data_IF_658191256641
#
_entry.id   IF_658191256641
#
_cell.length_a   1.000
_cell.length_b   1.000
_cell.length_c   1.000
_cell.angle_alpha   90.00
_cell.angle_beta   90.00
_cell.angle_gamma   90.00
#
_symmetry.space_group_name_H-M   'P 1'
#
loop_
_entity.id
_entity.type
_entity.pdbx_description
1 polymer ?
#
# COMPACT_ATOMS: atom_id res chain seq x y z
N UNK A 1 2.79 6.51 -27.69
CA UNK A 1 3.89 6.92 -27.60
C UNK A 1 4.89 6.71 -26.42
N UNK A 2 5.93 6.21 -26.46
CA UNK A 2 6.66 5.52 -25.90
C UNK A 2 7.97 6.85 -25.76
N UNK A 3 8.51 6.95 -24.33
CA UNK A 3 9.60 8.31 -23.45
C UNK A 3 8.93 9.15 -23.90
N UNK A 4 7.65 9.89 -23.68
CA UNK A 4 6.63 10.96 -23.82
C UNK A 4 6.07 10.84 -22.26
N UNK A 5 6.53 11.76 -21.60
CA UNK A 5 6.48 11.98 -20.23
C UNK A 5 4.97 13.38 -20.07
N UNK A 6 4.27 12.93 -19.45
CA UNK A 6 3.30 13.87 -19.31
C UNK A 6 3.32 14.70 -18.43
N UNK A 7 3.37 16.06 -18.32
CA UNK A 7 3.74 17.27 -17.53
C UNK A 7 2.72 17.90 -16.40
N UNK A 8 2.05 18.03 -17.91
CA UNK A 8 0.51 19.09 -17.18
C UNK A 8 -0.74 18.31 -17.75
N UNK A 9 -2.25 18.87 -17.46
CA UNK A 9 -3.18 17.96 -17.82
C UNK A 9 -4.45 19.32 -17.67
N UNK A 10 -4.95 20.07 -18.27
CA UNK A 10 -5.99 20.93 -18.55
C UNK A 10 -6.92 20.54 -18.90
N UNK A 11 -8.11 21.51 -19.23
CA UNK A 11 -9.12 21.97 -20.38
C UNK A 11 -8.49 22.94 -21.52
N UNK A 12 -8.71 22.63 -22.79
CA UNK A 12 -7.99 23.46 -23.32
C UNK A 12 -8.75 24.82 -23.34
N UNK A 13 -7.76 26.30 -22.59
CA UNK A 13 -8.12 27.10 -22.81
C UNK A 13 -9.28 27.27 -21.93
N UNK A 14 -9.10 26.78 -20.71
CA UNK A 14 -10.05 26.90 -19.24
C UNK A 14 -8.93 26.64 -18.10
N UNK A 15 -8.40 27.55 -17.33
CA UNK A 15 -8.27 27.12 -16.03
C UNK A 15 -9.25 26.42 -14.89
N UNK A 16 -8.86 26.22 -13.68
CA UNK A 16 -9.30 25.54 -12.67
C UNK A 16 -11.14 26.38 -12.26
N UNK A 17 -10.91 27.36 -12.67
CA UNK A 17 -11.94 28.22 -11.78
C UNK A 17 -12.85 28.23 -12.89
N UNK A 18 -12.76 28.87 -14.59
CA UNK A 18 -13.61 29.06 -15.47
C UNK A 18 -14.68 27.95 -15.53
N UNK A 19 -16.18 28.10 -15.79
CA UNK A 19 -16.91 26.95 -15.89
C UNK A 19 -17.81 26.97 -16.86
N UNK A 20 -17.96 28.29 -17.27
CA UNK A 20 -19.27 28.28 -18.74
C UNK A 20 -18.81 27.37 -19.80
N UNK A 21 -18.80 26.51 -20.44
CA UNK A 21 -18.18 26.12 -21.24
C UNK A 21 -17.15 24.68 -21.75
N UNK A 22 -16.86 24.64 -20.02
CA UNK A 22 -15.87 24.03 -19.92
C UNK A 22 -15.90 22.43 -20.18
N UNK A 23 -16.97 22.00 -20.40
CA UNK A 23 -17.38 20.27 -20.93
C UNK A 23 -17.48 20.10 -21.80
N UNK A 24 -17.43 21.13 -22.88
CA UNK A 24 -17.62 21.38 -24.62
C UNK A 24 -16.06 21.39 -25.42
N UNK A 25 -14.94 21.25 -24.37
CA UNK A 25 -13.64 21.46 -24.95
C UNK A 25 -12.94 20.05 -24.74
N UNK A 26 -12.13 19.95 -25.57
CA UNK A 26 -11.33 19.13 -25.11
C UNK A 26 -10.18 18.91 -23.92
N UNK A 27 -10.07 17.87 -23.31
CA UNK A 27 -8.70 17.80 -22.27
C UNK A 27 -7.18 18.40 -23.69
N UNK A 28 -6.72 19.33 -22.82
CA UNK A 28 -5.27 19.51 -23.25
C UNK A 28 -4.09 18.85 -22.49
N UNK A 29 -3.04 18.15 -23.28
CA UNK A 29 -2.17 17.20 -22.53
C UNK A 29 -1.03 17.51 -22.72
N UNK A 30 -0.17 18.16 -21.94
CA UNK A 30 1.35 18.87 -22.23
C UNK A 30 2.15 17.71 -21.89
N UNK A 31 3.60 17.91 -22.98
CA UNK A 31 4.48 16.33 -22.59
C UNK A 31 5.47 17.36 -22.07
N UNK A 32 6.66 16.59 -21.60
CA UNK A 32 7.87 17.47 -20.73
C UNK A 32 8.90 18.25 -21.83
N UNK A 33 8.18 17.84 -23.17
CA UNK A 33 9.10 18.11 -24.22
C UNK A 33 8.41 19.47 -24.47
N UNK A 34 7.44 20.12 -24.50
CA UNK A 34 6.87 21.13 -24.61
C UNK A 34 5.25 20.67 -26.38
N UNK A 35 5.66 19.61 -26.31
CA UNK A 35 4.57 19.15 -27.13
C UNK A 35 3.25 19.01 -26.75
N UNK A 36 1.82 19.23 -27.10
CA UNK A 36 0.61 19.09 -26.51
C UNK A 36 -0.08 18.40 -27.44
N UNK A 37 -0.86 17.88 -27.03
CA UNK A 37 -2.21 16.54 -27.29
C UNK A 37 -3.49 17.10 -27.13
N UNK A 38 -4.58 16.85 -27.58
CA UNK A 38 -6.04 16.63 -27.47
C UNK A 38 -6.31 15.58 -27.08
N UNK A 39 -7.20 15.26 -26.28
CA UNK A 39 -8.23 14.05 -26.03
C UNK A 39 -9.60 14.86 -25.78
N UNK A 40 -10.43 14.14 -25.74
CA UNK A 40 -12.29 13.47 -25.07
C UNK A 40 -11.86 12.75 -23.67
N UNK A 41 -11.30 11.74 -23.49
CA UNK A 41 -10.84 11.62 -22.39
C UNK A 41 -9.73 11.18 -21.70
N UNK A 42 -9.60 10.99 -20.37
CA UNK A 42 -8.07 10.58 -20.12
C UNK A 42 -8.04 9.18 -18.96
N UNK A 43 -7.86 8.39 -19.34
CA UNK A 43 -7.02 7.20 -18.10
C UNK A 43 -6.16 7.40 -17.39
N UNK A 44 -5.69 7.95 -16.48
CA UNK A 44 -4.57 7.81 -15.53
C UNK A 44 -4.31 6.87 -15.26
N UNK A 45 -3.35 6.20 -15.67
CA UNK A 45 -2.75 4.90 -14.87
C UNK A 45 -1.31 4.60 -14.29
N UNK A 46 -1.21 5.99 -14.32
CA UNK A 46 0.75 6.24 -14.05
C UNK A 46 0.99 5.69 -12.60
N UNK A 47 -0.26 4.88 -11.71
CA UNK A 47 0.72 4.63 -10.42
C UNK A 47 0.82 5.35 -9.63
N UNK A 48 1.55 4.81 -8.68
CA UNK A 48 1.95 5.08 -7.57
C UNK A 48 4.00 5.38 -7.11
N UNK A 49 4.39 4.57 -8.03
CA UNK A 49 6.07 4.67 -7.72
C UNK A 49 6.67 5.44 -7.99
N UNK A 50 6.04 6.65 -8.76
CA UNK A 50 7.06 7.97 -8.55
C UNK A 50 6.90 8.30 -6.91
N UNK A 51 6.17 8.16 -6.13
CA UNK A 51 6.04 8.64 -4.52
C UNK A 51 6.14 7.81 -4.04
N UNK A 52 7.18 7.72 -3.24
CA UNK A 52 7.31 6.72 -2.07
C UNK A 52 6.72 7.55 -1.01
N UNK A 53 6.76 6.78 0.17
CA UNK A 53 6.29 7.43 1.26
C UNK A 53 7.86 7.55 2.11
N UNK A 54 8.11 8.80 2.71
CA UNK A 54 8.85 8.57 3.82
C UNK A 54 9.41 7.72 4.47
N UNK A 55 10.74 7.43 5.44
CA UNK A 55 11.11 6.46 6.18
C UNK A 55 10.15 6.86 7.80
N UNK A 56 10.31 8.34 8.09
CA UNK A 56 9.90 8.85 9.12
C UNK A 56 8.18 8.27 9.37
N UNK A 57 8.22 8.08 10.88
CA UNK A 57 7.19 7.09 11.31
C UNK A 57 5.67 8.01 11.39
N UNK A 58 5.61 9.97 11.52
CA UNK A 58 4.80 10.28 11.20
C UNK A 58 4.17 10.95 9.92
N UNK A 59 4.94 10.18 8.84
CA UNK A 59 4.54 10.72 7.93
C UNK A 59 4.81 11.70 7.01
N UNK A 60 5.98 12.66 8.00
CA UNK A 60 6.79 13.14 7.48
C UNK A 60 8.33 12.48 7.17
N UNK A 61 9.43 13.63 6.69
CA UNK A 61 10.81 12.75 6.29
C UNK A 61 11.42 13.05 8.14
N UNK A 62 12.33 11.99 8.02
CA UNK A 62 12.98 11.00 9.55
C UNK A 62 14.07 12.85 9.02
N UNK A 63 14.27 13.08 10.01
CA UNK A 63 15.44 14.20 10.05
C UNK A 63 16.86 13.79 9.39
N UNK A 64 17.66 14.33 8.73
CA UNK A 64 18.50 13.65 8.07
C UNK A 64 18.13 12.28 6.77
N UNK A 65 16.99 12.39 6.63
CA UNK A 65 16.45 11.51 5.75
C UNK A 65 17.05 11.39 4.33
N UNK A 66 17.14 13.09 3.69
CA UNK A 66 17.46 13.53 2.54
C UNK A 66 18.92 13.49 2.29
N UNK A 67 19.57 13.65 3.35
CA UNK A 67 20.84 13.89 3.10
C UNK A 67 21.83 11.87 3.53
N UNK A 68 20.98 11.46 4.24
CA UNK A 68 21.05 9.82 4.17
C UNK A 68 20.56 8.97 2.67
N UNK A 69 20.16 9.40 1.87
CA UNK A 69 18.96 9.55 0.50
C UNK A 69 20.04 8.10 -0.45
N UNK A 70 21.45 7.97 -0.91
CA UNK A 70 21.95 7.11 -1.30
C UNK A 70 22.33 5.53 -0.07
N UNK A 71 22.11 6.04 0.66
CA UNK A 71 22.08 5.03 1.43
C UNK A 71 20.20 4.57 1.73
N UNK A 72 18.81 4.61 1.02
CA UNK A 72 18.03 4.41 1.40
C UNK A 72 17.08 3.85 -0.14
N UNK A 73 16.31 3.25 -0.48
CA UNK A 73 16.38 2.53 -1.43
C UNK A 73 15.00 2.50 -0.87
N UNK A 74 14.16 2.98 -1.65
CA UNK A 74 12.20 2.87 -1.20
C UNK A 74 11.60 2.28 -2.12
N UNK A 75 12.24 1.68 -3.30
CA UNK A 75 11.66 0.61 -4.26
C UNK A 75 11.92 -0.81 -3.92
N UNK A 76 11.29 -1.57 -4.44
CA UNK A 76 11.77 -3.31 -3.98
C UNK A 76 13.05 -3.37 -4.85
N UNK A 77 14.29 -3.33 -4.24
CA UNK A 77 15.41 -3.71 -4.78
C UNK A 77 15.19 -5.39 -5.52
N UNK A 78 16.13 -5.22 -6.40
CA UNK A 78 15.98 -6.67 -7.08
C UNK A 78 17.41 -7.24 -6.25
N UNK A 79 17.62 -7.59 -5.08
CA UNK A 79 18.44 -8.20 -4.43
C UNK A 79 19.22 -9.39 -4.84
N UNK A 80 18.64 -10.38 -5.40
CA UNK A 80 19.35 -11.50 -5.64
C UNK A 80 19.23 -11.18 -7.52
N UNK A 81 19.35 -10.23 -8.05
CA UNK A 81 19.82 -9.87 -9.59
C UNK A 81 20.89 -8.52 -9.25
N UNK A 82 20.38 -7.97 -10.25
CA UNK A 82 20.96 -6.11 -10.40
C UNK A 82 21.84 -5.61 -9.28
N UNK A 83 20.50 -5.35 -8.32
CA UNK A 83 20.97 -4.89 -6.79
C UNK A 83 21.78 -6.03 -5.83
N UNK A 84 22.62 -7.19 -6.40
CA UNK A 84 22.84 -7.94 -5.45
C UNK A 84 24.30 -7.11 -5.15
N UNK A 85 25.42 -6.96 -5.74
CA UNK A 85 26.08 -6.29 -4.85
C UNK A 85 26.32 -5.18 -3.33
N UNK A 86 24.94 -4.30 -4.12
CA UNK A 86 24.79 -3.70 -3.39
C UNK A 86 23.88 -4.23 -1.34
N UNK A 87 23.85 -5.18 -1.41
CA UNK A 87 23.61 -5.96 -0.36
C UNK A 87 23.91 -7.02 0.32
N UNK A 88 24.98 -7.48 -0.64
CA UNK A 88 25.27 -8.62 -0.25
C UNK A 88 26.76 -8.54 0.44
N UNK A 89 26.31 -9.42 2.06
CA UNK A 89 27.67 -9.32 2.73
C UNK A 89 27.34 -7.72 4.08
N UNK A 90 26.41 -6.98 3.44
CA UNK A 90 25.72 -5.91 3.97
C UNK A 90 24.93 -6.08 5.14
N UNK A 91 24.87 -5.21 6.40
CA UNK A 91 23.92 -4.90 6.97
C UNK A 91 22.48 -4.73 6.73
N UNK A 92 21.85 -4.81 6.32
CA UNK A 92 20.36 -4.11 5.92
C UNK A 92 19.22 -4.20 6.69
N UNK A 93 18.96 -2.82 6.90
CA UNK A 93 18.13 -2.21 7.81
C UNK A 93 16.58 -2.21 6.53
N UNK A 94 15.14 -3.25 6.96
CA UNK A 94 14.42 -2.99 6.20
C UNK A 94 12.66 -2.53 7.09
N UNK A 95 12.34 -1.40 6.74
CA UNK A 95 11.11 -0.69 7.73
C UNK A 95 9.77 -0.40 6.53
N UNK A 96 9.26 -1.33 7.28
CA UNK A 96 7.34 -1.90 6.88
C UNK A 96 6.96 -2.52 6.97
N UNK A 97 5.89 -2.98 7.16
CA UNK A 97 5.18 -3.96 7.35
C UNK A 97 4.15 -4.67 6.36
N UNK A 98 4.38 -4.35 4.74
CA UNK A 98 3.49 -4.35 4.03
C UNK A 98 4.23 -5.71 3.26
N UNK A 99 3.65 -6.02 2.39
CA UNK A 99 3.88 -7.29 1.30
C UNK A 99 5.45 -6.58 0.64
N UNK A 100 5.82 -5.98 0.51
CA UNK A 100 6.86 -5.13 -0.47
C UNK A 100 7.78 -5.71 1.09
N UNK A 101 7.65 -5.37 2.01
CA UNK A 101 9.00 -5.43 3.01
C UNK A 101 9.18 -6.92 3.31
N UNK A 102 7.67 -7.96 3.39
CA UNK A 102 8.29 -9.20 3.47
C UNK A 102 8.87 -9.82 2.14
N UNK A 103 8.47 -9.45 0.88
CA UNK A 103 9.02 -9.88 -0.18
C UNK A 103 10.62 -9.47 -0.10
N UNK A 104 11.00 -8.62 -0.09
CA UNK A 104 12.74 -7.47 0.23
C UNK A 104 12.95 -8.47 1.22
N UNK A 105 12.82 -8.73 2.18
CA UNK A 105 13.62 -9.62 3.34
C UNK A 105 13.60 -10.97 3.45
N UNK A 106 12.45 -11.68 2.46
CA UNK A 106 12.84 -12.90 1.81
C UNK A 106 14.08 -13.02 0.76
N UNK A 107 13.95 -12.19 -0.05
CA UNK A 107 15.36 -12.12 -0.67
C UNK A 107 16.29 -12.09 -0.36
N UNK A 108 16.49 -10.98 0.85
CA UNK A 108 17.50 -10.76 1.45
C UNK A 108 17.88 -11.91 2.37
N UNK A 109 16.87 -12.47 2.84
CA UNK A 109 17.53 -13.60 3.58
C UNK A 109 18.17 -15.02 2.97
N UNK A 110 18.06 -15.25 1.98
CA UNK A 110 18.91 -15.82 0.54
C UNK A 110 20.13 -15.87 0.63
N UNK A 111 20.50 -14.52 0.41
CA UNK A 111 22.00 -14.11 0.20
C UNK A 111 23.20 -14.37 1.50
N UNK A 112 24.36 -14.86 1.15
CA UNK A 112 24.97 -15.17 2.31
C UNK A 112 25.60 -13.98 3.43
N UNK A 113 26.12 -14.32 4.09
CA UNK A 113 26.64 -12.99 5.34
C UNK A 113 25.98 -12.17 5.30
N UNK A 114 24.81 -11.77 4.99
CA UNK A 114 23.75 -10.64 5.16
C UNK A 114 22.68 -10.47 6.41
N UNK A 115 23.82 -10.05 7.22
CA UNK A 115 23.00 -9.10 8.38
C UNK A 115 21.71 -8.46 7.87
N UNK A 116 20.30 -8.94 8.34
CA UNK A 116 19.25 -8.36 8.34
C UNK A 116 18.05 -8.42 9.49
N UNK A 117 18.31 -6.48 9.64
CA UNK A 117 17.02 -6.35 10.24
C UNK A 117 16.19 -5.55 10.28
N UNK A 118 14.66 -5.83 10.59
CA UNK A 118 13.55 -5.85 10.11
C UNK A 118 12.78 -4.83 11.02
N UNK A 119 12.39 -3.65 11.03
CA UNK A 119 12.08 -2.85 11.87
C UNK A 119 10.36 -2.60 11.31
N UNK A 120 9.40 -2.10 12.34
CA UNK A 120 7.82 -2.26 12.28
C UNK A 120 7.16 -1.20 13.46
N UNK A 121 6.10 -0.13 12.87
CA UNK A 121 5.84 0.37 14.21
C UNK A 121 5.08 -0.41 15.18
N UNK A 122 4.49 -1.39 14.58
CA UNK A 122 3.49 -2.24 15.77
C UNK A 122 4.02 -2.97 16.75
N UNK A 123 3.66 -3.40 17.75
CA UNK A 123 4.07 -4.35 18.53
C UNK A 123 4.28 -5.56 18.03
N UNK A 124 3.87 -6.10 17.18
CA UNK A 124 3.72 -7.32 16.93
C UNK A 124 4.00 -7.97 15.23
N UNK A 125 4.29 -8.37 14.34
CA UNK A 125 4.16 -9.00 12.92
C UNK A 125 3.07 -9.83 12.75
N UNK A 126 2.08 -9.76 13.63
CA UNK A 126 0.65 -10.78 13.41
C UNK A 126 0.35 -10.46 11.90
N UNK A 127 -0.09 -9.71 11.90
CA UNK A 127 -0.43 -8.97 10.28
C UNK A 127 0.58 -9.29 9.02
N UNK A 128 1.56 -9.14 9.14
CA UNK A 128 2.64 -9.21 8.14
C UNK A 128 2.24 -10.89 7.95
N UNK A 129 2.75 -11.69 8.94
CA UNK A 129 2.46 -12.85 8.64
C UNK A 129 1.50 -13.69 8.18
N UNK A 130 0.02 -13.06 7.96
CA UNK A 130 -1.02 -13.11 7.13
C UNK A 130 -1.50 -14.78 7.74
N UNK A 131 -2.50 -15.19 7.11
CA UNK A 131 -3.61 -16.15 7.36
C UNK A 131 -2.65 -17.41 7.75
N UNK A 132 -1.62 -17.61 7.05
CA UNK A 132 -0.92 -18.77 6.94
C UNK A 132 -1.62 -19.91 6.05
N UNK A 133 -1.63 -21.06 6.40
CA UNK A 133 -1.92 -22.49 5.76
C UNK A 133 -3.91 -21.83 5.70
N UNK A 134 -4.29 -21.24 6.12
CA UNK A 134 -5.99 -20.37 6.35
C UNK A 134 -5.76 -19.10 5.51
N UNK A 135 -5.11 -18.83 5.21
CA UNK A 135 -5.10 -18.09 3.58
C UNK A 135 -5.63 -18.06 2.78
N UNK A 136 -6.71 -17.14 1.60
CA UNK A 136 -7.41 -17.90 0.82
C UNK A 136 -6.82 -17.40 -0.36
N UNK A 137 -5.55 -17.04 -0.28
CA UNK A 137 -4.73 -16.90 -1.25
C UNK A 137 -3.25 -17.83 -1.03
N UNK A 138 -2.97 -18.38 -1.30
CA UNK A 138 -1.82 -19.78 -1.05
C UNK A 138 -0.61 -18.97 -0.73
N UNK A 139 -0.31 -18.53 -1.86
CA UNK A 139 1.26 -17.96 -2.57
C UNK A 139 1.16 -16.81 -1.06
N UNK A 140 0.50 -15.74 -0.57
CA UNK A 140 0.14 -14.92 0.09
C UNK A 140 0.58 -15.70 1.59
N UNK A 141 -0.17 -16.64 2.25
CA UNK A 141 -0.08 -17.52 3.56
C UNK A 141 1.46 -17.94 3.07
N UNK A 142 2.06 -18.72 2.13
CA UNK A 142 3.58 -19.15 1.99
C UNK A 142 4.45 -17.90 2.66
N UNK A 143 4.47 -17.08 1.76
CA UNK A 143 5.13 -15.72 1.77
C UNK A 143 5.00 -15.61 3.46
N UNK A 144 3.94 -15.07 4.18
CA UNK A 144 4.01 -15.16 5.76
C UNK A 144 4.41 -15.93 6.83
N UNK A 145 4.41 -17.48 6.25
CA UNK A 145 4.78 -18.61 7.09
C UNK A 145 6.24 -18.22 6.50
N UNK A 146 7.01 -17.91 5.56
CA UNK A 146 8.42 -18.37 5.53
C UNK A 146 8.97 -17.45 6.03
N UNK A 147 8.35 -16.16 6.00
CA UNK A 147 8.89 -14.77 6.75
C UNK A 147 9.09 -15.03 8.09
N UNK A 148 8.19 -15.70 8.75
CA UNK A 148 7.99 -16.16 10.31
C UNK A 148 9.18 -16.93 10.61
N UNK A 149 9.17 -18.06 9.80
CA UNK A 149 10.55 -18.99 10.10
C UNK A 149 11.93 -18.26 10.31
N UNK A 150 12.02 -17.41 9.35
CA UNK A 150 13.18 -16.57 9.09
C UNK A 150 13.05 -15.70 10.62
N UNK A 151 12.62 -15.77 11.03
CA UNK A 151 12.15 -14.58 12.20
C UNK A 151 12.58 -15.46 13.63
N UNK A 152 11.43 -16.68 13.66
CA UNK A 152 11.75 -17.26 14.46
C UNK A 152 13.15 -18.28 14.75
N UNK A 153 14.21 -18.84 13.40
CA UNK A 153 15.30 -19.14 13.70
C UNK A 153 16.46 -17.93 14.09
N UNK A 154 16.07 -16.96 14.07
CA UNK A 154 17.04 -15.33 13.82
C UNK A 154 17.89 -15.45 12.89
N UNK A 155 17.21 -15.51 11.35
CA UNK A 155 17.97 -14.94 10.53
C UNK A 155 17.76 -13.91 10.77
N UNK A 156 16.64 -13.15 10.52
CA UNK A 156 16.01 -12.08 10.50
C UNK A 156 15.82 -11.27 12.10
N UNK A 157 16.40 -10.41 11.91
CA UNK A 157 15.79 -9.79 13.58
C UNK A 157 14.83 -8.88 13.51
N UNK A 158 13.47 -9.12 14.42
CA UNK A 158 12.54 -8.50 14.34
C UNK A 158 12.70 -6.93 15.76
N UNK A 159 11.90 -6.10 14.92
CA UNK A 159 12.31 -4.74 16.51
C UNK A 159 10.77 -4.26 15.99
N UNK A 160 10.12 -4.64 16.98
CA UNK A 160 9.08 -3.82 16.86
C UNK A 160 8.40 -2.30 17.70
N UNK A 161 7.30 -1.75 17.69
CA UNK A 161 7.29 -0.48 18.58
C UNK A 161 8.51 0.46 17.97
N UNK A 162 8.84 0.25 16.10
CA UNK A 162 10.30 1.66 15.81
C UNK A 162 9.65 2.07 15.22
N UNK A 163 9.57 3.58 15.88
CA UNK A 163 8.80 4.70 15.08
C UNK A 163 10.04 5.25 15.16
N UNK A 164 10.46 5.05 13.12
CA UNK A 164 11.95 6.13 12.66
C UNK A 164 11.66 7.39 12.73
N UNK A 165 12.75 8.87 13.16
CA UNK A 165 12.63 9.86 13.49
C UNK A 165 13.84 10.11 13.35
N UNK A 166 15.04 10.32 13.03
CA UNK A 166 16.10 10.75 12.68
C UNK A 166 17.13 9.98 11.83
N UNK A 167 18.01 10.12 11.02
CA UNK A 167 19.00 9.14 9.94
C UNK A 167 19.93 10.71 10.57
N UNK A 168 21.27 9.48 10.45
CA UNK A 168 22.41 10.36 11.02
C UNK A 168 23.54 9.45 9.64
N UNK A 169 24.39 9.89 8.85
CA UNK A 169 25.15 9.20 8.21
C UNK A 169 26.82 9.26 8.47
N UNK A 170 27.38 8.11 8.47
CA UNK A 170 28.91 8.49 8.98
C UNK A 170 29.59 6.96 7.68
N UNK A 171 30.55 7.47 7.19
CA UNK A 171 31.05 6.97 5.98
C UNK A 171 30.05 6.63 5.09
N UNK A 172 30.11 4.91 4.65
CA UNK A 172 29.11 4.01 4.15
C UNK A 172 27.86 3.22 5.32
N UNK A 173 27.59 3.69 6.29
CA UNK A 173 26.72 3.34 7.07
C UNK A 173 25.88 4.74 7.55
N UNK A 174 24.64 3.98 7.87
CA UNK A 174 23.32 4.95 8.34
C UNK A 174 22.90 4.69 9.79
N UNK A 175 22.66 5.21 10.57
CA UNK A 175 21.97 5.12 11.73
C UNK A 175 21.16 5.82 12.07
N UNK A 176 19.48 4.68 11.78
CA UNK A 176 17.98 5.13 11.88
C UNK A 176 17.91 5.55 13.65
N UNK A 177 17.83 6.43 14.16
CA UNK A 177 16.86 6.59 15.70
C UNK A 177 15.61 6.50 15.57
N UNK A 178 14.69 5.56 15.97
CA UNK A 178 13.08 5.19 16.15
C UNK A 178 13.26 6.20 17.55
N UNK A 179 12.25 6.54 18.10
CA UNK A 179 11.60 7.44 19.38
C UNK A 179 10.31 7.29 19.24
N UNK A 180 9.80 6.58 20.07
CA UNK A 180 8.23 5.91 20.44
C UNK A 180 7.55 7.37 20.96
N UNK A 181 5.99 7.15 20.85
CA UNK A 181 5.65 8.31 21.47
C UNK A 181 5.86 8.76 23.20
N UNK A 182 6.38 7.50 24.11
CA UNK A 182 6.88 7.47 25.59
C UNK A 182 8.10 8.00 25.52
N UNK A 183 8.68 8.19 24.06
CA UNK A 183 10.03 8.60 24.25
C UNK A 183 11.42 8.20 24.51
N UNK A 184 10.97 6.41 24.39
CA UNK A 184 12.24 5.32 24.36
C UNK A 184 12.16 5.20 23.01
N UNK A 185 13.63 5.53 23.05
CA UNK A 185 14.82 5.46 21.96
C UNK A 185 15.01 3.86 21.42
N UNK A 186 15.15 3.53 20.08
CA UNK A 186 16.61 2.68 19.36
C UNK A 186 16.63 2.91 18.41
N UNK A 187 18.48 2.44 18.52
CA UNK A 187 18.94 2.81 17.44
C UNK A 187 19.77 1.71 16.30
N UNK A 188 19.38 1.81 14.72
CA UNK A 188 20.16 0.68 14.36
C UNK A 188 21.01 1.05 13.36
N UNK A 189 22.30 0.61 12.98
CA UNK A 189 23.07 1.26 12.32
C UNK A 189 23.28 -0.03 11.26
N UNK A 190 23.29 0.51 9.77
CA UNK A 190 23.13 -0.28 9.03
C UNK A 190 24.22 0.42 7.85
N UNK A 191 24.51 -0.20 6.69
CA UNK A 191 25.05 -0.05 5.26
C UNK A 191 23.89 0.10 4.02
N UNK A 192 22.74 -0.40 4.60
CA UNK A 192 21.76 -0.24 3.56
C UNK A 192 20.07 -0.11 4.20
N UNK A 193 19.02 0.69 3.67
CA UNK A 193 18.08 0.93 4.35
C UNK A 193 16.94 0.77 3.37
N UNK A 194 16.21 -0.53 3.63
CA UNK A 194 15.04 -0.24 2.37
C UNK A 194 13.85 0.58 3.24
N UNK A 195 13.45 1.34 2.99
CA UNK A 195 12.19 1.88 2.80
C UNK A 195 10.80 1.48 2.32
N UNK A 196 10.21 0.49 2.85
CA UNK A 196 9.21 -0.51 2.74
C UNK A 196 8.15 0.34 3.29
N UNK A 197 7.92 1.69 3.54
CA UNK A 197 6.51 2.57 3.73
C UNK A 197 5.75 2.45 2.89
N UNK A 198 5.66 2.17 1.72
CA UNK A 198 5.01 2.41 0.92
C UNK A 198 4.66 3.01 0.00
N UNK A 199 3.79 3.80 -0.84
CA UNK A 199 3.42 5.06 -1.53
C UNK A 199 2.15 5.56 -1.62
N UNK A 200 2.17 7.18 -2.34
CA UNK A 200 1.43 7.61 -2.40
C UNK A 200 0.77 8.25 -3.92
N UNK A 201 -0.44 8.56 -4.30
CA UNK A 201 -0.75 9.28 -5.69
C UNK A 201 -0.02 10.87 -5.57
N UNK A 202 0.22 10.93 -7.02
CA UNK A 202 0.89 12.08 -7.42
C UNK A 202 -0.40 12.58 -8.72
N UNK A 203 -0.79 14.04 -8.11
CA UNK A 203 -2.45 14.24 -9.01
C UNK A 203 -1.85 15.40 -9.08
N UNK A 204 0.16 15.87 -9.23
CA UNK A 204 0.36 17.30 -9.51
C UNK A 204 -0.24 17.26 -10.96
N UNK A 205 0.14 16.49 -12.13
CA UNK A 205 -0.38 16.29 -13.46
C UNK A 205 -1.70 17.17 -13.66
N UNK A 206 -2.29 16.93 -13.24
CA UNK A 206 -3.96 17.18 -12.89
C UNK A 206 -4.15 17.96 -11.92
N UNK A 207 -3.27 18.81 -11.43
CA UNK A 207 -3.35 20.34 -10.51
C UNK A 207 -4.71 21.16 -11.28
N UNK A 208 -5.08 21.34 -12.72
CA UNK A 208 -6.15 22.27 -13.27
C UNK A 208 -7.14 21.35 -13.50
N UNK A 209 -7.76 20.18 -13.55
CA UNK A 209 -8.85 19.39 -13.36
C UNK A 209 -9.53 19.46 -11.94
N UNK A 210 -10.92 19.05 -11.98
CA UNK A 210 -11.87 19.61 -11.08
C UNK A 210 -12.04 17.87 -10.06
N UNK A 211 -10.86 17.57 -9.30
CA UNK A 211 -11.00 16.06 -8.96
C UNK A 211 -11.99 16.76 -7.44
N UNK A 212 -11.98 15.56 -7.29
CA UNK A 212 -13.20 15.05 -6.30
C UNK A 212 -11.86 13.90 -5.49
N UNK A 213 -11.25 13.98 -4.75
CA UNK A 213 -10.60 13.44 -3.65
C UNK A 213 -10.73 13.46 -2.14
N UNK A 214 -10.93 12.20 -1.66
CA UNK A 214 -10.69 11.70 -0.37
C UNK A 214 -9.61 12.45 0.49
N UNK A 215 -9.60 13.17 1.52
CA UNK A 215 -8.67 14.26 2.43
C UNK A 215 -7.47 13.10 2.59
N UNK A 216 -8.25 11.68 3.24
CA UNK A 216 -7.49 11.01 4.07
C UNK A 216 -6.66 9.76 2.94
N UNK A 217 -7.59 8.86 1.81
CA UNK A 217 -6.74 8.63 1.27
C UNK A 217 -6.18 9.06 0.23
N UNK A 218 -6.86 10.23 -0.76
CA UNK A 218 -6.26 10.30 -1.36
C UNK A 218 -7.13 9.97 -3.19
N UNK A 219 -7.97 8.38 -3.14
CA UNK A 219 -9.00 8.60 -3.25
C UNK A 219 -9.98 9.68 -4.08
N UNK A 220 -10.53 8.70 -5.08
CA UNK A 220 -12.27 9.26 -5.44
C UNK A 220 -13.01 8.98 -4.09
N UNK A 221 -13.69 10.59 -3.75
CA UNK A 221 -14.77 10.46 -2.59
C UNK A 221 -15.56 9.29 -2.57
N UNK A 222 -16.41 9.04 -3.58
CA UNK A 222 -16.84 7.63 -3.88
C UNK A 222 -16.38 6.51 -3.73
N UNK A 223 -15.03 6.11 -4.12
CA UNK A 223 -14.46 5.15 -3.36
C UNK A 223 -13.62 4.74 -2.44
N UNK A 224 -13.68 6.16 -1.67
CA UNK A 224 -12.90 5.97 -0.30
C UNK A 224 -13.21 4.52 0.59
N UNK A 225 -14.83 4.99 0.65
CA UNK A 225 -15.12 4.27 1.79
C UNK A 225 -15.13 2.19 1.60
N UNK A 226 -15.41 2.67 0.15
CA UNK A 226 -15.47 1.25 -0.13
C UNK A 226 -13.75 0.51 0.41
N UNK A 227 -13.10 1.39 -0.17
CA UNK A 227 -11.53 0.82 0.03
C UNK A 227 -10.58 0.60 1.47
N UNK A 228 -11.22 1.87 2.73
CA UNK A 228 -10.97 1.98 3.85
C UNK A 228 -9.91 1.30 4.48
N UNK A 229 -9.03 1.35 4.87
CA UNK A 229 -7.80 -0.12 5.43
C UNK A 229 -8.68 0.16 7.19
N UNK A 230 -9.38 0.60 7.67
CA UNK A 230 -9.80 0.65 9.01
C UNK A 230 -10.86 0.28 8.64
N UNK A 231 -11.38 -0.41 7.73
CA UNK A 231 -13.05 -0.96 7.51
C UNK A 231 -12.23 -2.44 6.65
N UNK A 232 -12.25 -2.55 5.58
CA UNK A 232 -11.94 -3.32 4.69
C UNK A 232 -10.30 -3.76 4.63
N UNK A 233 -10.31 -5.14 4.50
CA UNK A 233 -9.09 -6.13 3.89
C UNK A 233 -9.18 -6.12 2.81
N UNK A 234 -8.10 -6.31 1.84
CA UNK A 234 -7.79 -6.79 0.40
C UNK A 234 -8.62 -7.66 -0.15
N UNK A 235 -9.52 -8.84 0.45
CA UNK A 235 -10.33 -9.81 0.10
C UNK A 235 -11.93 -9.25 0.38
N UNK A 236 -12.05 -8.41 1.05
CA UNK A 236 -13.58 -7.85 1.10
C UNK A 236 -13.74 -6.35 0.80
N UNK A 237 -12.88 -6.00 0.19
CA UNK A 237 -13.22 -4.38 -1.06
C UNK A 237 -14.36 -4.93 -1.88
N UNK A 238 -15.55 -4.22 -2.33
CA UNK A 238 -16.78 -4.75 -3.11
C UNK A 238 -16.33 -4.30 -4.41
N UNK A 239 -16.79 -5.60 -5.18
CA UNK A 239 -16.83 -4.59 -6.75
C UNK A 239 -17.16 -2.82 -6.57
N UNK A 240 -16.35 -2.09 -7.46
CA UNK A 240 -16.67 -0.81 -8.05
C UNK A 240 -15.95 -0.51 -9.42
N UNK A 241 -16.30 0.20 -10.19
CA UNK A 241 -16.46 0.71 -11.63
C UNK A 241 -16.14 2.77 -11.61
N UNK A 242 -17.21 2.61 -12.88
CA UNK A 242 -16.99 4.25 -13.61
C UNK A 242 -17.48 4.73 -12.47
N UNK A 243 -18.27 4.52 -12.04
CA UNK A 243 -19.83 5.64 -10.83
C UNK A 243 -18.52 6.23 -10.10
N UNK A 244 -17.47 5.42 -9.20
CA UNK A 244 -17.21 5.41 -8.23
C UNK A 244 -15.62 6.31 -7.91
N UNK A 245 -15.23 5.58 -9.73
CA UNK A 245 -13.74 6.16 -10.31
C UNK A 245 -13.99 7.69 -10.88
N UNK A 246 -15.47 8.36 -10.76
CA UNK A 246 -15.67 9.20 -11.68
C UNK A 246 -15.59 10.38 -10.40
N UNK A 247 -15.09 11.45 -11.34
CA UNK A 247 -14.99 13.29 -10.94
C UNK A 247 -16.19 14.38 -11.23
N UNK A 248 -15.95 15.39 -10.60
CA UNK A 248 -16.94 16.46 -11.01
C UNK A 248 -15.97 16.68 -12.60
N UNK A 249 -14.81 16.51 -12.76
CA UNK A 249 -14.28 16.84 -14.47
C UNK A 249 -14.78 15.48 -15.12
N UNK A 250 -15.45 15.44 -15.65
CA UNK A 250 -16.27 14.61 -16.68
C UNK A 250 -14.67 14.11 -17.69
N UNK A 251 -14.90 12.78 -18.08
CA UNK A 251 -14.06 12.34 -19.20
C UNK A 251 -12.72 11.87 -18.43
N UNK A 252 -12.06 12.37 -17.33
CA UNK A 252 -11.06 11.89 -16.80
C UNK A 252 -11.49 10.94 -15.41
N UNK A 253 -10.20 9.75 -15.60
CA UNK A 253 -10.58 8.37 -14.46
C UNK A 253 -9.01 8.47 -14.31
N UNK A 254 -8.62 7.85 -12.70
CA UNK A 254 -7.72 7.66 -12.17
C UNK A 254 -7.72 6.02 -12.14
N UNK A 255 -7.37 4.99 -12.90
CA UNK A 255 -7.37 3.85 -12.14
C UNK A 255 -6.12 2.86 -11.20
N UNK A 256 -6.49 1.48 -11.73
CA UNK A 256 -5.31 0.74 -10.85
C UNK A 256 -4.32 1.05 -9.72
N UNK A 257 -3.16 1.12 -9.62
CA UNK A 257 -3.00 1.36 -7.55
C UNK A 257 -2.85 2.57 -7.22
N UNK A 258 -2.95 3.80 -8.57
CA UNK A 258 -3.66 5.24 -8.35
C UNK A 258 -4.88 5.23 -7.75
N UNK A 259 -5.87 4.66 -8.12
CA UNK A 259 -7.13 5.28 -7.95
C UNK A 259 -7.67 4.80 -6.39
N UNK A 260 -6.75 3.84 -5.85
CA UNK A 260 -6.87 3.30 -3.84
C UNK A 260 -6.25 4.45 -3.22
N UNK A 261 -5.24 5.79 -3.79
CA UNK A 261 -4.68 6.02 -2.77
C UNK A 261 -4.04 5.81 -2.23
N UNK A 262 -3.77 6.03 -1.35
CA UNK A 262 -3.07 5.61 -0.05
C UNK A 262 -3.38 3.91 0.80
N UNK A 263 -4.88 3.64 0.21
CA UNK A 263 -4.83 2.45 0.41
C UNK A 263 -4.31 1.11 0.43
N UNK A 264 -3.93 0.29 0.63
CA UNK A 264 -3.22 -0.97 0.71
C UNK A 264 -3.61 -1.91 0.50
N UNK A 265 -5.14 -2.02 -0.06
CA UNK A 265 -6.00 -3.08 -0.50
C UNK A 265 -6.16 -2.92 -1.69
N UNK A 266 -5.19 -2.81 -2.41
CA UNK A 266 -5.55 -2.72 -4.16
C UNK A 266 -5.01 -4.39 -4.46
N UNK A 267 -6.13 -4.94 -5.75
CA UNK A 267 -5.84 -6.09 -5.84
C UNK A 267 -5.86 -5.88 -7.72
N UNK A 268 -5.00 -6.09 -8.38
CA UNK A 268 -5.02 -6.52 -9.90
C UNK A 268 -6.23 -6.67 -10.81
N UNK A 269 -6.81 -7.44 -9.93
CA UNK A 269 -8.19 -8.18 -10.78
C UNK A 269 -8.89 -6.97 -10.54
N UNK A 270 -9.54 -6.30 -9.49
CA UNK A 270 -10.15 -4.86 -9.57
C UNK A 270 -9.33 -3.64 -10.05
N UNK A 271 -7.82 -3.70 -10.53
CA UNK A 271 -7.79 -3.24 -11.64
C UNK A 271 -8.27 -3.26 -12.72
N UNK A 272 -8.49 -4.65 -13.24
CA UNK A 272 -8.45 -4.62 -14.03
C UNK A 272 -10.25 -4.42 -15.15
N UNK A 273 -11.03 -4.85 -13.69
CA UNK A 273 -12.42 -4.32 -13.94
C UNK A 273 -13.02 -2.97 -13.69
N UNK A 274 -11.44 -2.41 -13.25
CA UNK A 274 -12.04 -0.68 -13.13
C UNK A 274 -11.49 -0.10 -14.91
N UNK A 275 -10.31 -0.76 -14.98
CA UNK A 275 -10.44 -0.44 -16.84
C UNK A 275 -11.44 -1.14 -17.92
N UNK A 276 -12.23 -2.29 -17.37
CA UNK A 276 -12.98 -2.59 -18.09
C UNK A 276 -14.46 -1.36 -18.64
N UNK A 277 -14.85 -0.98 -16.98
CA UNK A 277 -15.86 -0.21 -16.68
C UNK A 277 -15.80 1.38 -17.29
N UNK A 278 -13.86 1.44 -16.99
CA UNK A 278 -13.79 3.06 -17.52
C UNK A 278 -14.10 3.29 -19.03
N UNK A 279 -13.51 1.86 -19.58
CA UNK A 279 -13.62 2.21 -21.11
C UNK A 279 -14.89 1.84 -21.68
N UNK A 280 -15.62 1.26 -21.38
CA UNK A 280 -17.35 0.72 -21.79
C UNK A 280 -17.92 1.91 -21.68
N UNK A 281 -17.36 3.21 -20.57
CA UNK A 281 -17.96 4.35 -20.60
C UNK A 281 -17.55 5.41 -21.26
N UNK A 282 -16.15 5.06 -21.51
CA UNK A 282 -15.89 6.23 -22.70
C UNK A 282 -16.57 5.90 -24.28
N UNK A 283 -16.63 4.51 -24.25
CA UNK A 283 -17.38 4.14 -25.34
C UNK A 283 -19.26 4.44 -25.38
N UNK A 284 -19.51 5.22 -24.66
CA UNK A 284 -20.54 5.09 -24.26
C UNK A 284 -21.78 4.18 -24.06
N UNK A 285 -20.96 2.85 -23.66
CA UNK A 285 -21.94 1.70 -23.05
C UNK A 285 -21.84 2.09 -21.31
N UNK A 286 -22.84 2.57 -20.98
CA UNK A 286 -23.54 2.53 -20.04
C UNK A 286 -24.00 1.41 -19.24
N UNK A 287 -24.58 0.82 -19.76
CA UNK A 287 -24.85 -0.36 -19.51
C UNK A 287 -23.53 -1.30 -18.48
N UNK A 288 -22.79 -1.66 -19.95
CA UNK A 288 -21.89 -2.63 -19.16
C UNK A 288 -20.79 -1.47 -18.59
N UNK A 289 -20.76 -0.56 -18.10
CA UNK A 289 -19.73 0.29 -17.81
C UNK A 289 -20.25 0.29 -16.02
N UNK A 290 -21.99 -0.37 -16.05
CA UNK A 290 -22.43 -0.13 -14.47
C UNK A 290 -22.78 -1.77 -14.28
N UNK A 291 -22.74 -2.51 -14.90
CA UNK A 291 -22.64 -4.34 -15.14
C UNK A 291 -21.24 -4.92 -14.51
N UNK A 292 -20.70 -4.29 -13.36
CA UNK A 292 -19.50 -4.59 -12.39
C UNK A 292 -19.26 -6.45 -12.07
N UNK A 293 -18.37 -6.89 -12.84
CA UNK A 293 -18.33 -8.31 -13.01
C UNK A 293 -16.93 -8.63 -11.88
N UNK A 294 -17.08 -8.55 -10.62
CA UNK A 294 -15.48 -8.77 -10.17
C UNK A 294 -16.22 -10.15 -9.00
N UNK A 295 -16.06 -10.83 -9.37
CA UNK A 295 -15.64 -11.93 -8.17
C UNK A 295 -14.55 -12.12 -7.34
N UNK A 296 -14.34 -11.14 -6.19
CA UNK A 296 -13.48 -11.41 -5.36
C UNK A 296 -13.40 -12.45 -4.47
N UNK A 297 -12.97 -13.17 -4.63
CA UNK A 297 -12.54 -14.97 -3.50
C UNK A 297 -12.78 -13.84 -2.14
N UNK A 298 -13.69 -14.22 -1.33
CA UNK A 298 -14.12 -13.78 -0.38
C UNK A 298 -12.76 -13.99 0.46
N UNK A 299 -12.08 -12.89 0.77
CA UNK A 299 -10.70 -13.31 1.60
C UNK A 299 -10.58 -12.78 2.97
N UNK A 300 -11.77 -12.82 3.78
CA UNK A 300 -11.69 -13.14 5.39
C UNK A 300 -10.71 -13.41 5.93
N UNK A 301 -9.82 -14.05 5.46
CA UNK A 301 -8.26 -14.59 6.21
C UNK A 301 -7.21 -13.62 6.20
N UNK A 302 -7.34 -12.05 5.34
CA UNK A 302 -6.17 -11.33 6.00
C UNK A 302 -6.48 -10.58 7.02
N UNK A 303 -7.42 -10.92 7.75
CA UNK A 303 -7.44 -10.49 9.40
C UNK A 303 -6.47 -11.29 10.01
N UNK A 304 -5.45 -10.13 10.64
CA UNK A 304 -4.98 -10.71 12.19
C UNK A 304 -5.89 -11.29 12.88
N UNK A 305 -7.04 -10.95 13.04
CA UNK A 305 -7.88 -11.53 13.95
C UNK A 305 -8.47 -12.78 14.18
N UNK A 306 -8.03 -13.51 13.19
CA UNK A 306 -8.00 -14.84 13.33
C UNK A 306 -7.38 -15.70 14.01
N UNK A 307 -5.53 -15.51 14.35
CA UNK A 307 -4.79 -16.01 15.32
C UNK A 307 -5.24 -15.27 17.08
N UNK A 308 -5.35 -13.49 16.89
CA UNK A 308 -5.73 -13.34 18.30
C UNK A 308 -6.72 -14.04 18.57
N UNK A 309 -7.93 -14.60 18.08
CA UNK A 309 -9.20 -15.14 18.16
C UNK A 309 -9.19 -16.54 18.88
N UNK A 310 -7.63 -16.76 18.29
CA UNK A 310 -7.41 -18.56 18.41
C UNK A 310 -6.37 -17.99 19.65
N UNK A 311 -5.81 -17.48 19.90
CA UNK A 311 -5.13 -17.32 20.88
C UNK A 311 -5.55 -16.89 21.90
N UNK A 312 -6.79 -16.24 22.34
CA UNK A 312 -7.91 -15.68 23.04
C UNK A 312 -8.56 -17.16 23.66
N UNK A 313 -8.81 -17.82 22.34
CA UNK A 313 -9.69 -19.36 22.58
C UNK A 313 -8.69 -20.11 23.49
N UNK A 314 -7.90 -20.23 23.02
CA UNK A 314 -6.91 -21.33 24.02
C UNK A 314 -6.05 -20.48 25.00
N UNK A 315 -5.83 -19.34 25.28
CA UNK A 315 -6.04 -19.05 26.87
C UNK A 315 -7.39 -19.21 27.92
N UNK A 316 -8.52 -18.92 27.02
CA UNK A 316 -9.78 -19.16 27.63
C UNK A 316 -10.13 -21.12 28.32
N UNK A 317 -9.61 -21.52 27.18
CA UNK A 317 -9.59 -23.08 27.31
C UNK A 317 -9.15 -23.67 28.29
N UNK A 318 -7.74 -22.53 29.18
CA UNK A 318 -6.79 -23.33 30.03
C UNK A 318 -7.07 -22.35 31.23
N UNK A 319 -7.65 -21.73 31.37
CA UNK A 319 -7.93 -20.96 32.57
C UNK A 319 -9.02 -20.43 33.21
N UNK A 320 -10.32 -21.38 32.41
CA UNK A 320 -11.79 -21.00 33.39
C UNK A 320 -12.20 -22.36 33.11
N UNK A 321 -12.49 -22.90 34.34
CA UNK A 321 -13.68 -23.88 34.80
C UNK A 321 -14.31 -23.50 34.96
N UNK A 322 -15.83 -23.29 33.99
CA UNK A 322 -17.35 -23.36 34.23
C UNK A 322 -17.78 -21.90 34.08
N UNK A 323 -18.99 -22.03 33.41
CA UNK A 323 -20.34 -21.47 33.28
C UNK A 323 -20.13 -19.87 32.17
N UNK A 324 -18.93 -19.13 31.87
CA UNK A 324 -18.92 -18.63 30.77
C UNK A 324 -19.10 -18.60 29.29
N UNK A 325 -18.39 -19.95 28.95
CA UNK A 325 -17.56 -20.26 27.78
C UNK A 325 -19.18 -20.30 26.90
N UNK A 326 -20.45 -21.00 27.74
CA UNK A 326 -21.38 -20.95 26.69
C UNK A 326 -22.08 -20.24 26.09
N UNK A 327 -21.90 -18.88 27.09
CA UNK A 327 -22.20 -17.47 26.44
C UNK A 327 -21.67 -17.10 25.65
N UNK A 328 -20.35 -17.41 25.15
CA UNK A 328 -19.87 -16.33 24.24
C UNK A 328 -19.20 -17.17 22.87
N UNK A 329 -19.67 -18.66 22.88
CA UNK A 329 -19.96 -19.07 21.60
C UNK A 329 -21.28 -19.43 20.30
N UNK A 330 -22.30 -18.29 21.18
CA UNK A 330 -23.11 -17.97 19.57
C UNK A 330 -22.53 -16.91 19.19
N UNK A 331 -21.71 -15.39 19.88
CA UNK A 331 -21.68 -14.42 19.56
C UNK A 331 -20.28 -14.76 18.33
N UNK A 332 -19.12 -15.38 18.32
CA UNK A 332 -18.16 -15.68 17.76
C UNK A 332 -18.75 -16.22 16.55
N UNK A 333 -19.94 -17.09 16.12
CA UNK A 333 -20.16 -17.46 14.93
C UNK A 333 -20.84 -15.84 14.13
N UNK A 334 -21.24 -15.77 14.52
CA UNK A 334 -21.89 -13.99 14.30
C UNK A 334 -21.14 -13.01 13.94
N UNK A 335 -20.04 -12.64 14.78
CA UNK A 335 -18.50 -12.00 14.23
C UNK A 335 -18.03 -12.25 13.34
N UNK A 336 -18.03 -13.40 12.45
CA UNK A 336 -16.97 -13.75 11.38
C UNK A 336 -17.03 -13.21 10.17
N UNK A 337 -18.31 -12.14 9.89
CA UNK A 337 -18.42 -11.59 8.52
C UNK A 337 -18.12 -10.40 8.67
N UNK A 338 -17.41 -9.38 10.36
CA UNK A 338 -17.29 -8.40 9.98
C UNK A 338 -16.12 -7.20 10.77
N UNK A 339 -15.37 -8.25 10.45
CA UNK A 339 -13.93 -8.36 11.35
C UNK A 339 -13.20 -7.25 9.90
N UNK A 340 -13.41 -6.38 9.49
CA UNK A 340 -12.64 -5.81 8.44
C UNK A 340 -11.00 -5.56 8.98
N UNK A 341 -10.12 -6.31 9.10
CA UNK A 341 -8.88 -5.96 9.47
C UNK A 341 -8.20 -5.87 8.51
N UNK A 342 -7.08 -4.65 7.69
CA UNK A 342 -6.59 -4.44 6.73
C UNK A 342 -5.37 -5.35 6.44
N UNK A 343 -5.12 -6.16 5.51
CA UNK A 343 -4.11 -7.09 5.20
C UNK A 343 -2.57 -5.81 5.25
N UNK A 344 -2.66 -4.69 4.92
CA UNK A 344 -1.71 -4.29 4.31
C UNK A 344 -1.39 -3.06 5.12
N UNK A 345 -0.91 -3.08 6.64
CA UNK A 345 -0.67 -1.53 7.54
C UNK A 345 0.48 -1.99 7.86
#
# INVERSE_FOLDING_TARGET
RLGARVSAISRLGYDRVRTTGRQDVPFLIRLAGGEELQARAIIDASGTYATPNVLGASGLPAYGEAEAGELIDHALPDALGADREAYEGKHTLVVGAGHSAATTLLALAELADTPITWAIRAGNATRTYGGGAADALPARGALGTRLRAHVDSGRIRLLTGFFAHSVTTAGDQATVISRDPSGVEQAVTADRIVAATGYRPDHSIAAELRLDLDAILGSTRALAPLIDPNQHSCGTVPAHGVDELSHPESGYYAVGVKSYGRAPTFLMATGYEQVRSVAAAIAGDWEAARDVQLDLPETGVCSSNLAEAQELRVGLATGVSGGLLATLLPLATVGASEAGGSCCG
#
